data_IF_367131224028
#
_entry.id   IF_367131224028
#
_cell.length_a   1.000
_cell.length_b   1.000
_cell.length_c   1.000
_cell.angle_alpha   90.00
_cell.angle_beta   90.00
_cell.angle_gamma   90.00
#
_symmetry.space_group_name_H-M   'P 1'
#
loop_
_entity.id
_entity.type
_entity.pdbx_description
1 polymer ?
#
# COMPACT_ATOMS: atom_id res chain seq x y z
N UNK A 1 -17.57 -2.91 -23.41
CA UNK A 1 -16.28 -3.31 -22.91
C UNK A 1 -16.48 -2.61 -21.43
N UNK A 2 -16.24 -3.20 -20.17
CA UNK A 2 -16.88 -2.48 -19.03
C UNK A 2 -15.22 -1.40 -18.58
N UNK A 3 -15.02 -0.34 -18.54
CA UNK A 3 -13.44 0.16 -17.99
C UNK A 3 -12.89 0.04 -16.73
N UNK A 4 -14.25 0.27 -15.75
CA UNK A 4 -13.72 0.22 -14.49
C UNK A 4 -13.49 -0.87 -13.82
N UNK A 5 -13.70 -2.46 -14.64
CA UNK A 5 -12.92 -3.69 -13.45
C UNK A 5 -11.71 -4.04 -13.94
N UNK A 6 -11.26 -3.12 -15.47
CA UNK A 6 -10.08 -3.19 -15.88
C UNK A 6 -8.98 -1.73 -15.23
N UNK A 7 -9.52 -0.62 -14.70
CA UNK A 7 -8.90 0.45 -14.40
C UNK A 7 -8.84 0.34 -12.72
N UNK A 8 -9.28 -1.06 -11.86
CA UNK A 8 -9.43 -1.33 -10.74
C UNK A 8 -7.99 -1.34 -9.75
N UNK A 9 -7.50 -0.80 -9.22
CA UNK A 9 -5.66 -0.85 -8.96
C UNK A 9 -4.97 0.89 -9.17
N UNK A 10 -5.88 1.58 -10.38
CA UNK A 10 -5.25 2.70 -10.43
C UNK A 10 -5.45 3.77 -9.12
N UNK A 11 -6.11 3.50 -8.40
CA UNK A 11 -6.90 4.55 -7.30
C UNK A 11 -5.23 4.75 -6.51
N UNK A 12 -4.63 3.72 -6.16
CA UNK A 12 -3.55 3.36 -5.27
C UNK A 12 -2.53 4.41 -5.82
N UNK A 13 -2.34 4.66 -7.46
CA UNK A 13 -0.99 4.88 -8.09
C UNK A 13 -0.29 6.58 -7.39
N UNK A 14 -1.77 7.65 -7.37
CA UNK A 14 -1.42 8.54 -6.93
C UNK A 14 -1.13 8.83 -5.28
N UNK A 15 -1.47 8.06 -4.49
CA UNK A 15 -1.24 8.22 -2.89
C UNK A 15 -0.15 7.72 -2.54
N UNK A 16 0.60 6.29 -3.18
CA UNK A 16 1.78 6.01 -2.97
C UNK A 16 2.61 7.17 -3.12
N UNK A 17 2.45 7.44 -4.98
CA UNK A 17 3.61 8.77 -5.64
C UNK A 17 3.64 9.22 -4.35
N UNK A 18 2.69 10.28 -4.05
CA UNK A 18 2.46 11.30 -3.62
C UNK A 18 3.11 11.58 -1.86
N UNK A 19 3.26 10.45 -1.26
CA UNK A 19 3.45 10.00 0.12
C UNK A 19 4.85 9.79 -0.01
N UNK A 20 5.51 8.92 -0.89
CA UNK A 20 6.77 8.80 -1.55
C UNK A 20 7.35 9.60 -1.82
N UNK A 21 7.03 11.00 -2.28
CA UNK A 21 7.60 11.90 -3.25
C UNK A 21 7.98 13.19 -1.78
N UNK A 22 7.01 13.36 -0.79
CA UNK A 22 6.71 14.35 0.76
C UNK A 22 7.40 13.62 1.19
N UNK A 23 7.91 12.51 1.45
CA UNK A 23 8.93 11.75 2.91
C UNK A 23 10.25 11.87 2.37
N UNK A 24 10.66 11.84 0.57
CA UNK A 24 11.75 12.02 0.02
C UNK A 24 12.23 13.52 0.26
N UNK A 25 11.59 14.16 -0.20
CA UNK A 25 11.88 16.13 0.05
C UNK A 25 11.69 16.38 1.55
N UNK A 26 10.98 15.57 2.50
CA UNK A 26 11.17 15.87 4.22
C UNK A 26 13.01 15.53 4.62
N UNK A 27 12.78 13.88 3.88
CA UNK A 27 14.04 13.24 4.79
C UNK A 27 15.56 13.90 4.06
N UNK A 28 15.65 13.83 2.70
CA UNK A 28 16.55 13.82 1.66
C UNK A 28 16.74 15.13 1.24
N UNK A 29 15.66 16.51 1.08
CA UNK A 29 15.42 17.55 0.01
C UNK A 29 15.70 17.24 -0.97
N UNK A 30 15.05 16.41 -1.81
CA UNK A 30 14.91 15.20 -3.11
C UNK A 30 13.79 15.30 -3.27
N UNK A 31 13.50 15.06 -4.66
CA UNK A 31 12.46 14.01 -5.01
C UNK A 31 12.57 12.93 -5.84
N UNK A 32 11.92 11.79 -5.62
CA UNK A 32 11.58 10.64 -6.25
C UNK A 32 12.17 10.95 -7.48
N UNK A 33 12.97 9.88 -8.56
CA UNK A 33 13.38 9.91 -9.61
C UNK A 33 12.15 10.09 -10.30
N UNK A 34 11.73 10.26 -12.12
CA UNK A 34 10.37 9.60 -12.58
C UNK A 34 10.68 8.05 -12.89
N UNK A 35 11.55 7.62 -12.73
CA UNK A 35 11.88 6.23 -12.98
C UNK A 35 11.69 5.39 -12.03
N UNK A 36 11.52 5.75 -10.87
CA UNK A 36 11.14 5.14 -9.46
C UNK A 36 10.02 5.68 -9.48
N UNK A 37 9.18 6.70 -10.01
CA UNK A 37 7.57 6.99 -9.71
C UNK A 37 6.68 6.11 -10.72
N UNK A 38 7.54 5.54 -11.69
CA UNK A 38 7.03 4.89 -12.77
C UNK A 38 7.06 3.74 -12.12
N UNK A 39 7.81 3.06 -11.56
CA UNK A 39 8.37 1.38 -10.65
C UNK A 39 7.23 1.45 -9.87
N UNK A 40 7.34 2.53 -9.05
CA UNK A 40 6.12 2.52 -7.76
C UNK A 40 4.63 2.51 -8.70
N UNK A 41 4.34 3.77 -9.03
CA UNK A 41 3.19 2.95 -10.04
C UNK A 41 2.74 1.54 -10.49
N UNK A 42 3.17 1.22 -11.17
CA UNK A 42 3.27 -0.20 -12.09
C UNK A 42 2.87 -1.20 -11.10
N UNK A 43 4.47 -1.19 -10.05
CA UNK A 43 4.54 -1.41 -8.56
C UNK A 43 3.21 -1.73 -8.15
N UNK A 44 2.19 -0.61 -8.06
CA UNK A 44 0.92 -0.58 -7.09
C UNK A 44 -0.31 -1.41 -7.89
N UNK A 45 -0.10 -0.19 -9.35
CA UNK A 45 -1.38 -1.14 -9.91
C UNK A 45 -1.56 -2.97 -10.38
N UNK A 46 -0.06 -2.63 -10.27
CA UNK A 46 0.25 -4.57 -10.56
C UNK A 46 -0.31 -5.54 -9.73
N UNK A 47 0.26 -5.14 -8.10
CA UNK A 47 -0.49 -5.58 -7.00
C UNK A 47 -1.96 -5.54 -6.71
N UNK A 48 -2.04 -4.72 -6.46
CA UNK A 48 -3.73 -4.12 -6.46
C UNK A 48 -4.97 -4.92 -7.68
N UNK A 49 -4.36 -4.87 -8.40
CA UNK A 49 -5.32 -5.71 -9.81
C UNK A 49 -4.88 -7.01 -9.40
N UNK A 50 -3.79 -7.52 -9.29
CA UNK A 50 -3.87 -9.10 -8.96
C UNK A 50 -4.86 -9.39 -7.59
N UNK A 51 -4.63 -8.49 -6.52
CA UNK A 51 -5.57 -8.94 -5.41
C UNK A 51 -6.93 -9.06 -6.07
N UNK A 52 -7.70 -7.60 -6.10
CA UNK A 52 -9.24 -7.77 -6.59
C UNK A 52 -9.54 -8.99 -8.09
N UNK A 53 -8.31 -9.29 -8.84
CA UNK A 53 -7.80 -10.26 -9.37
C UNK A 53 -8.75 -11.52 -8.86
N UNK A 54 -7.85 -11.88 -7.81
CA UNK A 54 -7.25 -13.43 -7.32
C UNK A 54 -9.22 -13.11 -6.03
N UNK A 55 -9.55 -12.22 -5.76
CA UNK A 55 -10.82 -12.01 -4.68
C UNK A 55 -11.69 -12.22 -5.36
N UNK A 56 -11.95 -12.11 -6.81
CA UNK A 56 -12.85 -12.05 -7.94
C UNK A 56 -13.14 -13.69 -8.41
N UNK A 57 -12.16 -14.24 -8.65
CA UNK A 57 -11.91 -15.65 -8.78
C UNK A 57 -12.49 -16.74 -7.13
N UNK A 58 -12.19 -16.30 -6.46
CA UNK A 58 -12.61 -16.60 -5.32
C UNK A 58 -13.93 -16.17 -4.27
N UNK A 59 -14.72 -15.65 -5.04
CA UNK A 59 -15.85 -14.65 -4.53
C UNK A 59 -17.32 -15.75 -4.52
N UNK A 60 -17.44 -16.15 -3.72
CA UNK A 60 -18.33 -17.18 -4.16
C UNK A 60 -20.03 -16.37 -4.60
N UNK A 61 -20.11 -14.88 -4.33
CA UNK A 61 -20.93 -14.68 -4.11
C UNK A 61 -21.34 -13.37 -5.42
N UNK A 62 -21.82 -13.25 -6.32
CA UNK A 62 -21.77 -12.77 -7.66
C UNK A 62 -22.06 -11.06 -7.36
N UNK A 63 -21.29 -10.53 -6.52
CA UNK A 63 -21.14 -8.83 -7.16
C UNK A 63 -20.99 -8.80 -8.38
N UNK A 64 -21.74 -7.77 -8.71
CA UNK A 64 -21.60 -6.97 -10.16
C UNK A 64 -20.29 -6.73 -10.53
N UNK A 65 -19.66 -6.26 -9.43
CA UNK A 65 -17.79 -5.83 -9.63
C UNK A 65 -17.36 -6.95 -10.15
N UNK A 66 -17.35 -8.17 -9.48
CA UNK A 66 -16.51 -9.41 -9.28
C UNK A 66 -16.71 -9.97 -10.41
N UNK A 67 -18.53 -10.03 -10.84
CA UNK A 67 -18.26 -10.91 -12.13
C UNK A 67 -17.77 -9.99 -13.22
N UNK A 68 -18.21 -8.74 -13.36
CA UNK A 68 -17.18 -8.07 -14.23
C UNK A 68 -16.20 -7.69 -14.39
N UNK A 69 -15.07 -8.36 -13.57
CA UNK A 69 -13.75 -8.75 -13.32
C UNK A 69 -13.96 -10.36 -14.35
N UNK A 70 -14.69 -11.04 -13.86
CA UNK A 70 -14.49 -12.66 -14.80
C UNK A 70 -14.67 -12.35 -16.04
N UNK A 71 -15.86 -12.13 -16.48
CA UNK A 71 -15.87 -10.96 -17.60
C UNK A 71 -15.00 -10.94 -18.35
N UNK A 72 -13.83 -10.00 -17.79
CA UNK A 72 -12.72 -9.50 -18.51
C UNK A 72 -11.74 -10.15 -18.46
N UNK A 73 -11.47 -11.83 -17.69
CA UNK A 73 -10.58 -12.62 -17.11
C UNK A 73 -8.98 -12.40 -18.02
N UNK A 74 -9.56 -12.71 -19.21
CA UNK A 74 -8.31 -12.61 -20.21
C UNK A 74 -7.95 -11.03 -20.63
N UNK A 75 -8.42 -10.05 -20.68
CA UNK A 75 -7.32 -8.57 -20.82
C UNK A 75 -6.79 -8.45 -19.62
N UNK A 76 -7.84 -8.64 -18.45
CA UNK A 76 -6.94 -8.89 -17.24
C UNK A 76 -5.33 -9.75 -16.34
N UNK A 77 -5.76 -10.52 -16.81
CA UNK A 77 -4.71 -11.63 -17.37
C UNK A 77 -3.25 -10.81 -18.19
N UNK A 78 -3.60 -10.53 -19.82
CA UNK A 78 -3.07 -9.90 -20.39
C UNK A 78 -2.65 -8.15 -19.81
N UNK A 79 -2.87 -7.94 -19.03
CA UNK A 79 -2.51 -6.82 -18.42
C UNK A 79 -1.30 -7.00 -17.53
N UNK A 80 -1.71 -7.55 -16.28
CA UNK A 80 -0.76 -8.21 -15.31
C UNK A 80 0.44 -8.96 -15.72
N UNK A 81 0.46 -9.70 -16.84
CA UNK A 81 1.55 -10.47 -17.46
C UNK A 81 2.27 -9.12 -18.46
N UNK A 82 1.47 -8.43 -19.03
CA UNK A 82 2.44 -7.31 -19.93
C UNK A 82 2.66 -6.21 -18.73
N UNK A 83 2.14 -5.91 -17.50
CA UNK A 83 2.65 -4.92 -16.53
C UNK A 83 4.11 -5.62 -15.81
N UNK A 84 4.00 -6.64 -15.76
CA UNK A 84 5.00 -7.83 -15.05
C UNK A 84 6.02 -7.46 -15.26
N UNK A 85 5.84 -7.65 -17.42
CA UNK A 85 7.73 -8.17 -18.04
C UNK A 85 7.70 -6.23 -17.91
N UNK A 86 7.18 -5.64 -18.10
CA UNK A 86 7.48 -4.00 -17.94
C UNK A 86 8.40 -3.51 -16.42
N UNK A 87 7.67 -3.69 -15.35
CA UNK A 87 8.06 -4.11 -14.11
C UNK A 87 9.78 -4.66 -14.47
N UNK A 88 9.66 -5.65 -14.53
CA UNK A 88 10.79 -6.80 -14.60
C UNK A 88 11.98 -5.82 -15.42
N UNK A 89 11.84 -5.17 -16.67
CA UNK A 89 12.45 -5.02 -17.81
C UNK A 89 13.16 -3.93 -17.18
N UNK A 90 12.07 -2.90 -16.15
CA UNK A 90 12.63 -1.80 -15.91
C UNK A 90 13.35 -1.78 -14.96
N UNK A 91 13.47 -2.74 -13.88
CA UNK A 91 13.86 -3.19 -12.62
C UNK A 91 15.27 -3.43 -13.09
N UNK A 92 15.57 -4.46 -14.06
CA UNK A 92 17.07 -4.83 -14.98
C UNK A 92 17.39 -3.27 -15.79
N UNK A 93 17.19 -2.54 -16.06
CA UNK A 93 17.18 -1.71 -17.00
C UNK A 93 17.99 -0.19 -16.08
N UNK A 94 16.73 -0.19 -14.85
CA UNK A 94 17.48 0.81 -13.84
C UNK A 94 18.68 0.40 -12.77
N UNK A 95 18.76 -1.07 -13.43
CA UNK A 95 19.70 -1.73 -11.87
C UNK A 95 19.07 -1.62 -10.78
N UNK A 96 18.41 -1.75 -10.53
CA UNK A 96 16.89 -1.73 -9.05
C UNK A 96 16.55 -3.16 -8.64
N UNK A 97 17.95 -4.37 -8.66
CA UNK A 97 17.54 -5.53 -8.77
C UNK A 97 17.00 -6.02 -6.85
N UNK A 98 16.86 -4.95 -6.64
CA UNK A 98 17.07 -5.09 -4.55
C UNK A 98 15.11 -5.05 -4.68
N UNK A 99 14.67 -4.72 -5.54
CA UNK A 99 12.99 -4.53 -5.36
C UNK A 99 12.35 -5.47 -6.10
N UNK A 100 12.56 -6.47 -6.60
CA UNK A 100 12.80 -7.85 -7.17
C UNK A 100 12.14 -8.72 -5.93
N UNK A 101 12.75 -8.86 -4.92
CA UNK A 101 12.55 -9.43 -3.52
C UNK A 101 10.87 -8.82 -3.13
N UNK A 102 11.15 -7.90 -2.78
CA UNK A 102 9.78 -6.98 -2.49
C UNK A 102 8.63 -7.42 -3.14
N UNK A 103 8.74 -6.92 -4.72
CA UNK A 103 7.60 -7.15 -5.91
C UNK A 103 7.41 -9.02 -6.09
N UNK A 104 7.93 -9.77 -5.98
CA UNK A 104 8.04 -11.49 -5.35
C UNK A 104 6.99 -11.28 -4.52
N UNK A 105 7.43 -10.55 -3.20
CA UNK A 105 6.75 -11.14 -1.83
C UNK A 105 5.56 -10.59 -1.90
N UNK A 106 5.11 -9.30 -2.77
CA UNK A 106 3.83 -8.75 -2.65
C UNK A 106 2.47 -10.43 -3.28
N UNK A 107 3.16 -11.28 -4.16
CA UNK A 107 2.29 -11.82 -4.61
C UNK A 107 1.78 -12.82 -3.55
N UNK A 108 2.54 -12.49 -2.62
CA UNK A 108 2.55 -13.53 -0.84
C UNK A 108 1.47 -13.01 -0.23
N UNK A 109 0.94 -12.32 -0.39
CA UNK A 109 -0.31 -10.79 0.58
C UNK A 109 -1.40 -11.74 0.50
N UNK A 110 -1.63 -12.78 -0.25
CA UNK A 110 -3.29 -13.48 -0.33
C UNK A 110 -3.09 -14.95 0.84
N UNK A 111 -1.71 -15.37 0.75
CA UNK A 111 -1.72 -16.48 1.27
C UNK A 111 -0.88 -15.85 3.42
N UNK A 112 -0.82 -14.42 3.12
CA UNK A 112 -0.62 -13.74 4.28
C UNK A 112 -2.23 -13.37 5.01
N UNK A 113 -3.41 -13.01 4.21
CA UNK A 113 -4.77 -12.74 4.33
C UNK A 113 -5.22 -13.71 4.93
N UNK A 114 -4.77 -14.71 4.87
CA UNK A 114 -5.44 -16.18 5.12
C UNK A 114 -4.71 -17.00 6.13
N UNK A 115 -3.72 -16.01 6.93
CA UNK A 115 -3.25 -16.81 8.33
C UNK A 115 -4.17 -16.77 9.54
N UNK A 116 -3.90 -17.46 10.36
CA UNK A 116 -5.02 -17.06 11.69
C UNK A 116 -4.18 -16.30 12.37
N UNK A 117 -3.57 -14.76 12.32
CA UNK A 117 -2.82 -14.26 12.82
C UNK A 117 -2.73 -13.17 11.93
N UNK A 118 -3.13 -11.58 12.80
CA UNK A 118 -3.14 -10.27 12.08
C UNK A 118 -2.10 -9.93 11.67
N UNK A 119 -1.27 -10.64 10.62
CA UNK A 119 -0.02 -10.34 10.05
C UNK A 119 -0.30 -9.25 9.02
N UNK A 120 -1.54 -9.42 8.40
CA UNK A 120 -1.58 -8.51 7.27
C UNK A 120 -1.08 -7.19 7.05
N UNK A 121 -1.46 -5.95 8.15
CA UNK A 121 -1.16 -4.88 8.30
C UNK A 121 0.08 -4.57 8.69
N UNK A 122 1.09 -5.34 8.94
CA UNK A 122 2.73 -5.27 9.00
C UNK A 122 3.14 -5.49 8.30
N UNK A 123 2.72 -6.59 7.37
CA UNK A 123 3.48 -6.88 5.70
C UNK A 123 3.27 -5.90 5.08
N UNK A 124 1.88 -5.18 4.69
CA UNK A 124 1.61 -4.50 3.71
C UNK A 124 2.58 -3.14 4.23
N UNK A 125 2.51 -2.54 5.76
CA UNK A 125 3.75 -1.33 5.95
C UNK A 125 4.99 -1.52 5.80
N UNK A 126 5.32 -2.84 5.85
CA UNK A 126 6.34 -3.20 5.62
C UNK A 126 6.79 -3.44 3.85
N UNK A 127 6.43 -3.79 3.37
CA UNK A 127 6.40 -3.49 1.80
C UNK A 127 6.18 -2.03 1.50
N UNK A 128 5.68 -1.84 1.58
CA UNK A 128 5.26 -0.01 1.24
C UNK A 128 6.86 0.56 2.09
N UNK A 129 6.79 0.26 3.18
CA UNK A 129 8.47 1.15 3.72
C UNK A 129 9.24 0.79 3.00
N UNK A 130 9.78 -0.19 2.40
CA UNK A 130 10.63 -0.51 1.71
C UNK A 130 10.70 -0.16 0.43
N UNK A 131 9.70 -0.46 -0.14
CA UNK A 131 9.61 0.51 -1.41
C UNK A 131 9.60 2.01 -1.45
N UNK A 132 9.43 2.50 -0.71
CA UNK A 132 9.45 4.08 -0.59
C UNK A 132 10.59 4.55 -0.16
N UNK A 133 11.13 4.01 1.23
CA UNK A 133 11.97 4.64 1.49
C UNK A 133 13.95 4.21 1.68
N UNK A 134 13.34 2.13 1.61
CA UNK A 134 15.16 2.00 1.37
C UNK A 134 15.36 1.91 0.02
N UNK A 135 14.59 1.11 -0.77
CA UNK A 135 15.25 1.01 -2.19
C UNK A 135 15.29 2.16 -3.20
N UNK A 136 14.72 3.65 -3.12
CA UNK A 136 15.56 4.78 -3.45
C UNK A 136 16.55 5.16 -3.04
N UNK A 137 17.16 5.09 -2.01
CA UNK A 137 17.98 5.45 -0.88
C UNK A 137 19.00 4.53 -0.06
N UNK A 138 19.21 3.26 -1.32
CA UNK A 138 19.79 1.68 -0.80
C UNK A 138 20.51 1.84 0.82
N UNK A 139 21.72 2.98 0.52
CA UNK A 139 22.85 3.06 1.26
C UNK A 139 22.55 3.98 2.20
N UNK A 140 21.57 4.70 2.55
CA UNK A 140 21.69 5.86 3.13
C UNK A 140 19.90 6.61 3.73
N UNK A 141 18.96 5.45 3.94
CA UNK A 141 17.66 5.02 3.91
C UNK A 141 17.67 5.92 5.71
N UNK A 142 16.84 6.93 5.54
CA UNK A 142 16.40 7.43 7.00
C UNK A 142 15.55 6.84 7.62
N UNK A 143 16.10 6.74 8.87
CA UNK A 143 15.26 5.71 9.76
C UNK A 143 13.74 6.40 10.28
N UNK A 144 13.78 7.87 10.35
CA UNK A 144 12.65 8.18 10.75
C UNK A 144 11.57 8.11 9.34
N UNK A 145 11.99 8.06 8.53
CA UNK A 145 10.96 8.28 6.98
C UNK A 145 11.23 6.78 7.03
N UNK A 146 11.25 6.25 7.67
CA UNK A 146 10.81 4.35 7.06
C UNK A 146 9.74 4.09 8.75
N UNK A 147 10.27 5.02 9.88
CA UNK A 147 9.24 4.46 10.71
C UNK A 147 7.70 5.15 10.23
N UNK A 148 8.26 6.58 10.23
CA UNK A 148 6.75 7.37 9.57
C UNK A 148 5.83 6.60 8.45
N UNK A 149 6.75 6.01 7.18
CA UNK A 149 5.59 5.20 6.39
C UNK A 149 5.38 4.26 7.14
N UNK A 150 6.04 3.74 7.50
CA UNK A 150 5.42 1.81 8.56
C UNK A 150 4.30 2.42 9.05
N UNK A 151 4.48 3.60 10.45
CA UNK A 151 2.91 3.47 11.17
C UNK A 151 2.34 4.30 10.34
N UNK A 152 2.22 5.07 9.37
CA UNK A 152 1.17 5.41 8.48
C UNK A 152 0.68 4.55 7.91
N UNK A 153 1.02 3.97 7.06
CA UNK A 153 0.72 2.59 6.43
C UNK A 153 -0.24 1.65 7.28
N UNK A 154 0.47 1.12 8.13
CA UNK A 154 -0.25 0.61 9.22
C UNK A 154 -1.58 0.89 9.72
N UNK A 155 -1.61 2.11 10.43
CA UNK A 155 -2.99 2.31 10.88
C UNK A 155 -3.95 2.71 9.77
N UNK A 156 -3.61 3.14 8.47
CA UNK A 156 -4.49 3.50 7.29
C UNK A 156 -4.81 2.07 6.83
N UNK A 157 -4.10 0.75 6.88
CA UNK A 157 -4.49 -0.53 6.56
C UNK A 157 -5.75 -1.23 8.02
N UNK A 158 -4.80 -0.86 9.06
CA UNK A 158 -6.30 -1.26 10.21
C UNK A 158 -7.60 -0.56 9.80
N UNK A 159 -7.58 0.78 9.51
CA UNK A 159 -8.52 1.40 9.35
C UNK A 159 -9.59 1.19 8.44
N UNK A 160 -9.08 0.12 7.24
CA UNK A 160 -9.58 -0.33 6.10
C UNK A 160 -10.28 -1.74 6.91
N UNK A 161 -9.51 -2.47 7.70
CA UNK A 161 -9.93 -2.98 7.95
C UNK A 161 -11.73 -3.31 9.06
N UNK A 162 -10.90 -2.09 9.51
CA UNK A 162 -12.41 -1.89 10.74
C UNK A 162 -13.52 -1.33 9.84
N UNK A 163 -13.31 -1.26 8.71
CA UNK A 163 -14.62 -0.81 7.56
C UNK A 163 -14.77 -2.30 7.31
N UNK A 164 -13.99 -2.89 6.87
CA UNK A 164 -14.41 -4.80 6.40
C UNK A 164 -14.56 -5.60 7.15
N UNK A 165 -14.87 -5.07 9.49
CA UNK A 165 -14.96 -5.79 9.85
C UNK A 165 -16.26 -7.15 9.58
N UNK A 166 -17.86 -6.66 9.58
CA UNK A 166 -18.80 -7.86 9.09
C UNK A 166 -17.88 -8.98 8.47
N UNK A 167 -17.37 -8.38 7.09
CA UNK A 167 -16.83 -9.42 5.99
C UNK A 167 -15.61 -9.77 6.51
N UNK A 168 -14.91 -9.31 7.12
CA UNK A 168 -13.73 -10.29 7.96
C UNK A 168 -14.62 -11.45 8.84
N UNK A 169 -15.38 -11.11 9.65
CA UNK A 169 -15.84 -12.63 10.27
C UNK A 169 -16.46 -13.11 9.57
N UNK A 170 -16.93 -12.98 8.61
CA UNK A 170 -17.98 -13.55 7.68
C UNK A 170 -17.34 -14.77 6.97
N UNK A 171 -15.84 -14.41 6.77
CA UNK A 171 -14.90 -15.02 5.68
C UNK A 171 -13.74 -15.59 6.43
N UNK A 172 -13.78 -15.28 8.06
CA UNK A 172 -13.19 -16.30 8.87
C UNK A 172 -12.03 -15.25 8.32
N UNK A 173 -11.73 -14.28 8.08
CA UNK A 173 -10.68 -13.21 8.05
C UNK A 173 -9.41 -12.93 9.01
N UNK A 174 -8.29 -13.03 9.77
CA UNK A 174 -7.68 -12.67 11.11
C UNK A 174 -7.22 -11.81 10.87
N UNK A 175 -7.61 -10.18 11.32
CA UNK A 175 -7.72 -9.10 11.27
C UNK A 175 -7.06 -8.58 12.71
N UNK A 176 -7.08 -7.40 13.10
CA UNK A 176 -6.80 -6.59 14.17
C UNK A 176 -7.86 -6.26 14.45
N UNK A 177 -8.66 -5.95 14.14
CA UNK A 177 -10.24 -5.56 14.81
C UNK A 177 -10.84 -6.61 14.68
N UNK A 178 -10.92 -7.90 14.14
CA UNK A 178 -11.46 -9.57 14.47
C UNK A 178 -11.11 -9.91 15.73
N UNK A 179 -9.66 -9.75 16.37
CA UNK A 179 -8.91 -10.21 17.17
C UNK A 179 -8.80 -9.63 18.60
N UNK A 180 -8.53 -8.25 18.23
CA UNK A 180 -8.81 -7.12 19.72
C UNK A 180 -9.36 -6.51 19.76
N UNK A 181 -10.63 -6.51 18.99
CA UNK A 181 -12.52 -5.38 18.44
C UNK A 181 -11.41 -4.28 17.98
N UNK A 182 -12.27 -3.37 17.85
CA UNK A 182 -12.45 -2.42 17.01
C UNK A 182 -12.16 -1.26 17.63
N UNK A 183 -12.40 -1.18 18.94
CA UNK A 183 -12.16 0.09 19.96
C UNK A 183 -10.93 0.27 20.13
N UNK A 184 -10.19 -1.19 20.41
CA UNK A 184 -8.96 -1.46 20.58
C UNK A 184 -8.03 -0.87 19.56
N UNK A 185 -8.43 -1.82 18.65
CA UNK A 185 -7.63 -1.11 17.30
C UNK A 185 -7.66 0.30 16.71
N UNK A 186 -8.93 0.72 16.89
CA UNK A 186 -8.96 2.45 16.81
C UNK A 186 -7.82 3.00 17.61
N UNK A 187 -7.11 2.61 18.74
CA UNK A 187 -6.81 3.24 19.82
C UNK A 187 -5.53 2.72 19.21
N UNK A 188 -5.08 1.62 18.97
CA UNK A 188 -3.36 1.42 18.47
C UNK A 188 -3.51 2.24 17.05
N UNK A 189 -4.26 2.20 15.50
CA UNK A 189 -4.38 2.89 14.90
C UNK A 189 -4.13 4.72 14.95
N UNK A 190 -4.73 5.45 16.06
CA UNK A 190 -4.22 6.85 16.48
C UNK A 190 -3.07 6.87 17.01
N UNK A 191 -3.11 5.67 18.17
CA UNK A 191 -0.94 6.05 18.46
C UNK A 191 -0.12 5.64 17.42
N UNK A 192 -0.33 4.61 16.65
CA UNK A 192 0.37 4.81 15.32
C UNK A 192 0.53 6.12 14.33
N UNK A 193 -0.42 6.80 14.16
CA UNK A 193 -0.87 7.98 13.12
C UNK A 193 0.00 9.11 13.95
N UNK A 194 -0.18 9.33 15.30
CA UNK A 194 0.45 10.66 16.24
C UNK A 194 2.31 9.93 16.20
N UNK A 195 2.32 9.17 16.42
CA UNK A 195 3.93 8.21 16.05
C UNK A 195 4.35 8.62 14.65
N UNK A 196 3.74 8.19 13.40
CA UNK A 196 4.15 8.43 11.93
C UNK A 196 4.31 10.06 11.95
N UNK A 197 3.51 10.96 12.58
CA UNK A 197 2.97 12.66 12.07
C UNK A 197 4.24 12.96 13.63
N UNK A 198 4.34 12.39 14.57
CA UNK A 198 6.08 12.78 15.11
C UNK A 198 7.22 12.55 14.53
N UNK A 199 7.59 11.55 14.41
CA UNK A 199 8.56 10.95 13.25
C UNK A 199 8.89 11.94 11.86
N UNK A 200 7.70 12.22 11.31
CA UNK A 200 8.15 13.00 10.17
C UNK A 200 8.55 14.45 10.26
N UNK A 201 7.81 14.97 11.53
CA UNK A 201 8.24 16.42 11.88
C UNK A 201 9.60 16.22 12.18
N UNK A 202 9.82 14.99 12.63
CA UNK A 202 11.80 15.14 12.97
C UNK A 202 12.73 14.97 11.82
N UNK A 203 12.29 14.78 10.65
CA UNK A 203 12.74 14.50 9.12
C UNK A 203 13.75 15.99 9.03
N UNK A 204 14.72 15.63 8.85
CA UNK A 204 16.14 17.08 8.30
C UNK A 204 15.28 18.33 7.72
N UNK A 205 14.51 18.04 6.73
CA UNK A 205 13.98 18.65 5.71
C UNK A 205 13.03 19.02 6.00
N UNK A 206 12.13 18.94 7.15
CA UNK A 206 10.35 19.20 7.54
C UNK A 206 10.37 20.75 7.55
N UNK A 207 9.77 21.25 6.37
CA UNK A 207 9.77 22.50 6.04
C UNK A 207 8.64 23.05 6.56
N UNK A 208 7.74 22.77 7.48
CA UNK A 208 6.28 23.51 7.18
C UNK A 208 5.54 23.73 5.87
N UNK A 209 5.65 22.87 4.79
CA UNK A 209 5.06 22.94 3.22
C UNK A 209 4.03 22.61 3.23
N UNK A 210 2.89 23.00 2.43
CA UNK A 210 1.61 22.42 2.24
C UNK A 210 1.72 21.03 1.81
N UNK A 211 2.67 20.49 1.51
CA UNK A 211 2.61 19.11 1.18
C UNK A 211 2.67 18.14 2.83
N UNK A 212 3.75 18.54 3.70
CA UNK A 212 4.06 18.16 4.99
C UNK A 212 2.70 18.29 5.58
N UNK A 213 1.87 19.04 5.41
CA UNK A 213 0.90 19.19 5.76
C UNK A 213 -0.53 18.15 5.22
N UNK A 214 -0.63 18.14 4.52
CA UNK A 214 -1.05 16.52 3.37
C UNK A 214 -0.52 15.72 4.08
N UNK A 215 0.59 15.27 4.21
CA UNK A 215 0.89 13.96 4.92
C UNK A 215 0.53 13.82 6.12
N UNK A 216 0.59 15.16 7.40
CA UNK A 216 0.02 14.83 8.56
C UNK A 216 -1.82 14.79 8.43
N UNK A 217 -2.25 15.74 7.75
CA UNK A 217 -3.49 15.21 7.74
C UNK A 217 -4.21 14.01 7.34
N UNK A 218 -3.41 13.36 6.60
CA UNK A 218 -3.46 12.04 5.62
C UNK A 218 -3.57 10.78 7.23
N UNK A 219 -2.23 11.10 7.85
CA UNK A 219 -3.23 10.32 9.60
C UNK A 219 -3.57 10.39 10.05
N UNK A 220 -4.39 12.04 10.12
CA UNK A 220 -5.48 12.54 11.42
C UNK A 220 -6.94 12.14 10.79
N UNK A 221 -7.46 12.74 9.14
CA UNK A 221 -8.40 12.71 9.00
C UNK A 221 -9.32 11.48 9.11
N UNK A 222 -8.42 10.11 8.43
CA UNK A 222 -9.19 8.66 8.52
C UNK A 222 -10.19 8.87 10.16
N UNK A 223 -9.61 9.76 11.00
CA UNK A 223 -10.57 9.10 12.32
C UNK A 223 -11.32 9.81 12.67
N UNK A 224 -11.98 10.88 11.71
CA UNK A 224 -13.23 11.45 11.86
C UNK A 224 -14.07 11.21 10.44
N UNK A 225 -13.62 10.58 9.72
CA UNK A 225 -14.85 10.13 8.31
C UNK A 225 -15.30 8.80 8.94
N UNK A 226 -14.92 7.87 9.85
CA UNK A 226 -15.34 6.64 9.71
C UNK A 226 -15.78 6.00 11.44
#
# INVERSE_FOLDING_TARGET
>A
MKLKPILSGTEMIVPVNLISDIVHVAAYNSHVSPESCLINSLLAFNIYKYDRYRDALEANESSEFYSSIIENEKSIQLLLFSSSICIITLLIYYHMYTILPVYFSSFMYKNIKTLDVPVKPFYVSGLWTISTCVIPEYTNANTLACVSVFLCIFSLTNLADISDYTEDIKYNVSSLPTELGIHFTKNICLASSLMSTFAFTQLEYFSNTFYDYIYILSNVIPYFTR
#
